data_IF_217457139773
#
_entry.id   IF_217457139773
#
_cell.length_a   1.000
_cell.length_b   1.000
_cell.length_c   1.000
_cell.angle_alpha   90.00
_cell.angle_beta   90.00
_cell.angle_gamma   90.00
#
_symmetry.space_group_name_H-M   'P 1'
#
loop_
_entity.id
_entity.type
_entity.pdbx_description
1 polymer ?
#
# COMPACT_ATOMS: atom_id res chain seq x y z
N UNK A 1 38.86 37.68 5.54
CA UNK A 1 38.16 38.13 3.99
C UNK A 1 37.85 36.66 3.40
N UNK A 2 38.64 35.49 3.44
CA UNK A 2 38.41 34.10 2.62
C UNK A 2 37.50 33.38 3.72
N UNK A 3 37.60 33.81 4.78
CA UNK A 3 36.50 32.89 5.57
C UNK A 3 34.72 33.12 5.29
N UNK A 4 34.66 34.39 5.27
CA UNK A 4 33.57 34.81 5.13
C UNK A 4 33.31 34.23 3.74
N UNK A 5 33.93 33.96 2.78
CA UNK A 5 33.08 33.45 1.33
C UNK A 5 33.02 32.11 1.18
N UNK A 6 34.08 31.44 2.77
CA UNK A 6 33.29 30.27 2.37
C UNK A 6 32.36 30.06 3.35
N UNK A 7 32.02 30.54 4.14
CA UNK A 7 31.06 30.38 5.06
C UNK A 7 29.44 30.66 3.98
N UNK A 8 29.20 31.45 3.24
CA UNK A 8 29.16 31.77 1.96
C UNK A 8 28.53 30.88 0.81
N UNK A 9 29.86 30.34 0.34
CA UNK A 9 29.65 29.03 -0.18
C UNK A 9 28.99 27.23 -0.17
N UNK A 10 29.75 27.29 1.55
CA UNK A 10 28.86 26.15 2.60
C UNK A 10 27.44 26.51 2.60
N UNK A 11 26.77 27.67 2.81
CA UNK A 11 25.54 27.59 2.80
C UNK A 11 24.89 27.28 1.54
N UNK A 12 25.28 27.76 0.51
CA UNK A 12 24.89 27.44 -0.74
C UNK A 12 25.13 26.30 -1.13
N UNK A 13 26.29 25.50 -1.18
CA UNK A 13 26.62 24.39 -1.27
C UNK A 13 25.20 23.75 -0.53
N UNK A 14 25.32 23.72 0.83
CA UNK A 14 24.34 22.94 1.72
C UNK A 14 22.87 23.41 1.05
N UNK A 15 22.25 24.45 0.39
CA UNK A 15 21.13 24.46 0.28
C UNK A 15 20.90 23.89 -1.26
N UNK A 16 21.78 23.88 -2.09
CA UNK A 16 21.73 23.36 -3.53
C UNK A 16 21.39 21.58 -3.23
N UNK A 17 22.11 20.96 -2.25
CA UNK A 17 22.13 19.72 -1.73
C UNK A 17 20.63 19.59 -1.27
N UNK A 18 20.24 20.34 -0.35
CA UNK A 18 18.61 20.35 -0.15
C UNK A 18 17.77 20.45 -0.29
N UNK A 19 17.39 21.41 -1.62
CA UNK A 19 16.53 21.53 -2.86
C UNK A 19 16.78 20.15 -3.92
N UNK A 20 17.78 19.87 -4.15
CA UNK A 20 18.20 18.99 -5.46
C UNK A 20 18.64 17.68 -5.23
N UNK A 21 19.15 17.33 -4.32
CA UNK A 21 19.09 16.06 -3.61
C UNK A 21 18.32 15.30 -2.84
N UNK A 22 17.55 15.72 -2.42
CA UNK A 22 16.50 15.21 -1.04
C UNK A 22 15.59 14.46 -2.65
N UNK A 23 15.33 13.20 -1.19
CA UNK A 23 14.57 12.30 -2.08
C UNK A 23 13.44 12.67 -2.76
N UNK A 24 12.42 13.68 -1.84
CA UNK A 24 11.05 13.58 -2.64
C UNK A 24 10.92 14.43 -3.83
N UNK A 25 12.41 15.19 -3.81
CA UNK A 25 12.30 16.30 -5.03
C UNK A 25 12.93 15.90 -6.49
N UNK A 26 13.76 14.18 -5.97
CA UNK A 26 13.84 12.91 -7.06
C UNK A 26 13.13 11.71 -7.09
N UNK A 27 11.49 11.91 -6.97
CA UNK A 27 10.83 10.68 -7.01
C UNK A 27 10.59 10.08 -8.27
N UNK A 28 10.69 10.89 -9.29
CA UNK A 28 10.45 10.96 -10.92
C UNK A 28 11.85 10.32 -11.69
N UNK A 29 11.71 8.82 -12.62
CA UNK A 29 12.86 8.77 -13.28
C UNK A 29 12.72 9.75 -14.17
N UNK A 30 13.94 10.66 -14.96
CA UNK A 30 14.00 11.59 -15.97
C UNK A 30 14.13 10.90 -17.49
N UNK A 31 13.80 9.33 -17.55
CA UNK A 31 14.11 8.79 -18.85
C UNK A 31 12.05 8.63 -19.29
N UNK A 32 11.27 8.08 -18.33
CA UNK A 32 10.20 7.71 -18.69
C UNK A 32 9.10 8.42 -17.49
N UNK A 33 9.43 9.15 -16.74
CA UNK A 33 8.61 9.93 -15.75
C UNK A 33 8.15 8.85 -14.66
N UNK A 34 8.83 7.63 -14.73
CA UNK A 34 7.78 6.56 -13.87
C UNK A 34 8.44 6.99 -12.51
N UNK A 35 7.94 6.39 -11.19
CA UNK A 35 8.65 6.38 -9.97
C UNK A 35 10.39 5.97 -9.89
N UNK A 36 10.93 6.21 -9.49
CA UNK A 36 12.47 5.98 -8.88
C UNK A 36 12.48 5.04 -7.61
N UNK A 37 11.85 5.58 -7.06
CA UNK A 37 11.41 4.82 -5.06
C UNK A 37 10.55 3.83 -5.61
N UNK A 38 10.59 2.59 -5.67
CA UNK A 38 9.40 1.57 -5.80
C UNK A 38 9.86 0.76 -4.69
N UNK A 39 8.94 0.20 -3.67
CA UNK A 39 9.16 -0.68 -2.68
C UNK A 39 9.61 -2.38 -3.26
N UNK A 40 10.79 -3.12 -2.73
CA UNK A 40 11.21 -4.61 -2.85
C UNK A 40 11.05 -5.43 -2.05
N UNK A 41 11.26 -6.57 -2.44
CA UNK A 41 11.99 -7.57 -1.29
C UNK A 41 10.62 -7.41 -0.02
N UNK A 42 11.46 -7.81 1.13
CA UNK A 42 10.15 -7.79 2.30
C UNK A 42 8.81 -6.91 2.13
N UNK A 43 9.51 -5.86 1.54
CA UNK A 43 8.33 -4.62 1.50
C UNK A 43 6.90 -5.30 0.57
N UNK A 44 7.14 -5.98 -0.41
CA UNK A 44 6.37 -6.46 -1.49
C UNK A 44 5.73 -7.59 -0.81
N UNK A 45 6.87 -8.51 -0.41
CA UNK A 45 5.93 -9.48 0.56
C UNK A 45 5.16 -9.04 1.40
N UNK A 46 5.17 -8.37 2.01
CA UNK A 46 4.66 -8.31 3.27
C UNK A 46 2.90 -7.51 2.63
N UNK A 47 2.62 -6.59 1.82
CA UNK A 47 1.53 -5.58 1.32
C UNK A 47 0.84 -7.49 0.70
N UNK A 48 2.10 -7.73 -0.24
CA UNK A 48 1.63 -9.15 -0.82
C UNK A 48 0.44 -10.03 0.23
N UNK A 49 1.42 -10.04 1.16
CA UNK A 49 0.31 -10.95 2.67
C UNK A 49 -0.49 -10.77 2.67
N UNK A 50 -0.76 -9.30 3.34
CA UNK A 50 -1.94 -8.46 3.67
C UNK A 50 -2.63 -8.54 2.55
N UNK A 51 -2.60 -8.06 1.23
CA UNK A 51 -3.58 -7.88 1.01
C UNK A 51 -4.18 -9.73 -0.46
N UNK A 52 -3.78 -10.54 0.51
CA UNK A 52 -4.22 -11.96 -0.39
C UNK A 52 -5.56 -12.52 0.81
N UNK A 53 -6.20 -12.82 -0.53
CA UNK A 53 -7.84 -13.69 -0.21
C UNK A 53 -7.37 -14.96 -0.08
N UNK A 54 -7.83 -15.40 1.02
CA UNK A 54 -7.53 -17.11 1.15
C UNK A 54 -9.04 -17.28 1.80
N UNK A 55 -9.91 -18.28 0.82
CA UNK A 55 -11.30 -18.90 0.96
C UNK A 55 -11.02 -20.06 1.84
N UNK A 56 -12.50 -20.21 2.85
CA UNK A 56 -12.70 -21.28 3.57
C UNK A 56 -11.81 -21.14 5.22
N UNK A 57 -11.67 -19.42 4.89
CA UNK A 57 -10.64 -19.52 6.22
C UNK A 57 -11.43 -18.94 7.61
N UNK A 58 -10.92 -19.21 8.85
CA UNK A 58 -11.78 -18.64 10.03
C UNK A 58 -12.52 -17.64 10.05
N UNK A 59 -13.54 -16.77 9.83
CA UNK A 59 -14.41 -15.85 10.26
C UNK A 59 -14.75 -15.64 9.04
N UNK A 60 -14.99 -16.26 7.67
CA UNK A 60 -15.38 -15.79 6.46
C UNK A 60 -16.79 -15.45 6.63
N UNK A 61 -17.25 -14.25 6.17
CA UNK A 61 -18.62 -13.93 6.13
C UNK A 61 -19.05 -13.03 7.21
N UNK A 62 -18.44 -12.79 8.23
CA UNK A 62 -19.10 -11.95 9.17
C UNK A 62 -18.92 -10.34 9.12
N UNK A 63 -20.02 -9.75 9.74
CA UNK A 63 -20.26 -8.26 9.84
C UNK A 63 -19.67 -7.56 10.62
N UNK A 64 -19.31 -7.02 10.14
CA UNK A 64 -18.78 -5.69 11.96
C UNK A 64 -19.26 -4.15 11.68
N UNK A 65 -19.20 -3.33 12.78
CA UNK A 65 -19.78 -2.00 12.46
C UNK A 65 -18.54 -0.93 11.64
N UNK A 66 -17.54 -1.80 12.33
CA UNK A 66 -16.10 -0.77 11.31
C UNK A 66 -14.92 -1.63 11.46
N UNK A 67 -13.87 -0.87 10.85
CA UNK A 67 -12.86 -1.52 10.24
C UNK A 67 -11.91 -2.04 11.85
N UNK A 68 -12.52 -0.97 13.21
CA UNK A 68 -11.41 -1.21 14.35
C UNK A 68 -12.78 -2.28 14.90
N UNK A 69 -13.44 -2.71 15.45
CA UNK A 69 -13.85 -4.04 15.37
C UNK A 69 -13.77 -5.04 14.95
N UNK A 70 -13.50 -5.24 14.04
CA UNK A 70 -12.80 -6.00 12.78
C UNK A 70 -11.02 -6.59 13.37
N UNK A 71 -10.66 -5.25 13.31
CA UNK A 71 -9.26 -5.71 14.28
C UNK A 71 -9.52 -6.10 15.43
N UNK A 72 -10.26 -5.86 16.15
CA UNK A 72 -10.23 -6.24 17.75
C UNK A 72 -10.66 -7.79 17.48
N UNK A 73 -11.62 -8.19 16.57
CA UNK A 73 -11.86 -9.72 15.89
C UNK A 73 -10.90 -10.21 15.81
N UNK A 74 -9.75 -9.90 15.30
CA UNK A 74 -8.56 -10.20 14.53
C UNK A 74 -7.56 -10.08 15.71
N UNK A 75 -7.33 -9.73 16.62
CA UNK A 75 -6.40 -10.17 18.06
C UNK A 75 -7.09 -10.91 18.59
N UNK A 76 -8.31 -11.42 18.96
CA UNK A 76 -8.49 -12.39 19.72
C UNK A 76 -8.83 -13.22 18.75
N UNK A 77 -8.14 -13.31 17.57
CA UNK A 77 -8.02 -14.89 17.06
C UNK A 77 -9.70 -14.94 16.34
N UNK A 78 -10.41 -14.27 16.07
CA UNK A 78 -11.90 -14.61 15.76
C UNK A 78 -12.34 -14.67 13.81
N UNK A 79 -11.46 -13.78 13.68
CA UNK A 79 -11.23 -13.43 12.37
C UNK A 79 -9.15 -13.88 11.85
N UNK A 80 -9.02 -14.01 10.46
CA UNK A 80 -8.24 -13.49 9.91
C UNK A 80 -7.63 -12.91 8.81
N UNK A 81 -6.56 -11.89 8.65
CA UNK A 81 -6.36 -11.07 7.60
C UNK A 81 -7.10 -11.65 6.46
N UNK A 82 -6.68 -12.60 6.17
CA UNK A 82 -7.06 -12.82 5.07
C UNK A 82 -9.00 -13.26 4.30
N UNK A 83 -9.64 -13.24 5.65
CA UNK A 83 -10.98 -13.83 5.68
C UNK A 83 -11.66 -12.61 5.29
N UNK A 84 -12.34 -12.97 4.22
CA UNK A 84 -13.67 -12.14 3.37
C UNK A 84 -14.91 -11.84 4.19
N UNK A 85 -14.87 -10.30 4.82
CA UNK A 85 -15.40 -9.78 5.91
C UNK A 85 -16.51 -8.93 5.02
N UNK A 86 -17.50 -8.16 5.85
CA UNK A 86 -18.10 -7.59 5.34
C UNK A 86 -18.23 -6.37 6.92
N UNK A 87 -17.94 -5.20 6.26
CA UNK A 87 -17.73 -3.93 7.04
C UNK A 87 -19.01 -3.12 6.75
N UNK A 88 -19.48 -2.45 7.70
CA UNK A 88 -20.15 -1.21 8.03
C UNK A 88 -19.52 0.19 7.54
N UNK A 89 -19.73 1.18 6.15
CA UNK A 89 -18.81 1.94 6.16
C UNK A 89 -19.52 3.08 6.53
N UNK A 90 -19.52 4.18 6.64
CA UNK A 90 -20.01 5.62 6.75
C UNK A 90 -18.82 6.53 6.05
N UNK A 91 -19.60 7.28 4.98
CA UNK A 91 -18.38 8.50 4.27
C UNK A 91 -19.28 9.50 4.17
N UNK A 92 -19.62 10.62 3.79
CA UNK A 92 -20.02 12.03 3.85
C UNK A 92 -19.98 12.40 2.66
N UNK A 93 -20.82 12.55 1.69
CA UNK A 93 -20.89 13.15 0.28
C UNK A 93 -20.59 14.54 0.26
N UNK A 94 -20.13 14.56 -1.73
CA UNK A 94 -19.85 16.37 -1.49
C UNK A 94 -21.33 17.20 -1.06
N UNK A 95 -22.52 16.62 -1.01
CA UNK A 95 -23.30 17.60 -0.23
C UNK A 95 -23.82 17.41 1.03
N UNK A 96 -22.78 17.09 2.15
CA UNK A 96 -22.68 16.87 3.27
C UNK A 96 -23.67 15.77 3.94
N UNK A 97 -24.51 14.77 2.96
CA UNK A 97 -25.40 13.59 3.64
C UNK A 97 -24.30 12.60 3.87
N UNK A 98 -24.62 11.99 5.09
CA UNK A 98 -24.17 10.25 5.55
C UNK A 98 -24.35 9.35 4.87
N UNK A 99 -23.51 9.19 3.75
CA UNK A 99 -23.33 7.48 2.61
C UNK A 99 -23.49 6.61 4.00
N UNK A 100 -24.18 6.01 4.20
CA UNK A 100 -23.90 4.15 5.21
C UNK A 100 -24.18 2.78 4.59
N UNK A 101 -22.90 1.85 4.10
CA UNK A 101 -23.16 0.88 3.36
C UNK A 101 -22.35 -0.28 3.98
N UNK A 102 -22.75 -1.34 3.37
CA UNK A 102 -21.78 -2.75 4.03
C UNK A 102 -20.88 -2.91 2.83
N UNK A 103 -19.50 -2.62 2.83
CA UNK A 103 -18.54 -3.02 2.05
C UNK A 103 -18.10 -4.80 2.12
N UNK A 104 -17.89 -5.23 1.19
CA UNK A 104 -17.45 -6.89 1.03
C UNK A 104 -15.51 -6.75 0.98
N UNK A 105 -15.32 -6.88 1.62
CA UNK A 105 -13.56 -7.14 1.03
C UNK A 105 -12.82 -7.84 2.69
N UNK A 106 -11.65 -7.96 2.44
CA UNK A 106 -10.40 -8.63 3.49
C UNK A 106 -9.99 -7.85 4.35
N UNK A 107 -9.95 -8.10 5.59
CA UNK A 107 -9.47 -7.35 6.66
C UNK A 107 -8.27 -6.52 5.96
N UNK A 108 -6.97 -7.48 5.95
CA UNK A 108 -5.94 -6.69 5.39
C UNK A 108 -5.69 -5.25 4.60
N UNK A 109 -7.13 -5.94 3.37
CA UNK A 109 -7.22 -4.88 1.95
C UNK A 109 -7.70 -3.65 2.59
N UNK A 110 -8.47 -3.74 3.50
CA UNK A 110 -9.19 -2.26 4.47
C UNK A 110 -7.85 -1.64 5.12
N UNK A 111 -6.97 -2.56 5.63
CA UNK A 111 -5.94 -1.71 7.02
C UNK A 111 -5.01 -1.17 5.45
N UNK A 112 -4.64 -2.29 4.39
CA UNK A 112 -3.86 -1.51 3.17
C UNK A 112 -4.48 -0.02 2.44
N UNK A 113 -5.61 -0.17 2.28
CA UNK A 113 -6.39 1.30 2.22
C UNK A 113 -6.50 2.22 2.99
N UNK A 114 -5.97 1.97 4.15
CA UNK A 114 -6.31 3.22 5.09
C UNK A 114 -4.81 4.38 5.02
N UNK A 115 -3.99 3.45 4.53
CA UNK A 115 -2.65 4.51 4.56
C UNK A 115 -2.69 5.54 3.00
N UNK A 116 -3.52 4.61 2.36
CA UNK A 116 -3.51 5.13 0.84
C UNK A 116 -4.55 6.11 0.48
N UNK A 117 -4.55 7.45 -0.64
CA UNK A 117 -5.63 8.07 -0.75
C UNK A 117 -6.59 7.63 -1.53
N UNK A 118 -7.78 7.87 -1.28
CA UNK A 118 -9.05 7.63 -1.97
C UNK A 118 -9.30 7.95 -2.92
N UNK A 119 -9.04 8.66 -3.65
CA UNK A 119 -9.11 9.52 -4.95
C UNK A 119 -8.03 9.00 -6.00
N UNK A 120 -7.24 8.09 -6.74
CA UNK A 120 -6.31 7.60 -7.30
C UNK A 120 -6.78 6.77 -8.29
N UNK A 121 -8.68 6.97 -8.79
CA UNK A 121 -8.73 6.70 -9.76
C UNK A 121 -9.28 5.18 -10.11
N UNK A 122 -9.04 4.35 -9.19
CA UNK A 122 -9.23 3.47 -9.78
C UNK A 122 -11.08 2.59 -9.35
N UNK A 123 -11.78 3.50 -8.94
CA UNK A 123 -13.31 3.64 -8.48
C UNK A 123 -13.17 4.26 -8.85
N UNK A 124 -14.78 4.75 -9.86
CA UNK A 124 -15.51 5.43 -10.29
C UNK A 124 -16.29 6.22 -9.42
N UNK A 125 -16.12 7.24 -8.73
CA UNK A 125 -16.70 8.12 -8.10
C UNK A 125 -17.88 8.80 -8.16
N UNK A 126 -18.38 8.69 -9.48
CA UNK A 126 -19.29 9.54 -9.74
C UNK A 126 -20.76 8.82 -9.74
N UNK A 127 -20.69 7.81 -9.15
CA UNK A 127 -21.62 7.06 -8.78
C UNK A 127 -21.51 7.04 -7.19
N UNK A 128 -22.93 7.09 -6.58
CA UNK A 128 -23.03 7.21 -5.24
C UNK A 128 -22.67 5.52 -4.69
N UNK A 129 -23.06 4.44 -5.28
CA UNK A 129 -22.84 3.13 -4.88
C UNK A 129 -21.35 3.15 -4.42
N UNK A 130 -20.34 3.64 -5.41
CA UNK A 130 -19.23 3.45 -5.30
C UNK A 130 -18.33 4.36 -4.56
N UNK A 131 -19.20 4.99 -3.57
CA UNK A 131 -18.45 5.85 -2.60
C UNK A 131 -17.62 5.54 -2.15
N UNK A 132 -18.55 4.34 -1.45
CA UNK A 132 -18.32 3.45 -0.09
C UNK A 132 -16.86 2.08 -0.74
N UNK A 133 -16.64 1.87 -1.76
CA UNK A 133 -15.69 1.32 -2.11
C UNK A 133 -14.07 1.71 -1.47
N UNK A 134 -13.39 0.35 -1.61
CA UNK A 134 -11.73 0.96 -1.14
C UNK A 134 -11.04 1.37 -2.61
N UNK A 135 -10.01 1.90 -2.66
CA UNK A 135 -9.69 2.07 -4.12
C UNK A 135 -8.73 0.52 -4.29
N UNK A 136 -8.40 -0.12 -3.97
CA UNK A 136 -7.26 -1.04 -3.52
C UNK A 136 -8.18 -2.47 -3.23
N UNK A 137 -8.81 -2.98 -4.28
CA UNK A 137 -9.65 -4.02 -3.92
C UNK A 137 -8.97 -5.52 -4.37
N UNK A 138 -7.90 -5.36 -4.98
CA UNK A 138 -7.22 -6.66 -5.56
C UNK A 138 -6.25 -7.28 -5.21
N UNK A 139 -5.60 -8.09 -4.93
CA UNK A 139 -4.13 -8.27 -4.41
C UNK A 139 -2.66 -7.63 -5.55
N UNK A 140 -2.53 -7.23 -4.43
CA UNK A 140 -1.47 -6.05 -4.84
C UNK A 140 -0.03 -7.26 -4.75
N UNK A 141 0.96 -7.23 -5.67
CA UNK A 141 2.37 -7.57 -6.25
C UNK A 141 3.12 -6.16 -6.25
N UNK A 142 4.59 -6.45 -6.91
CA UNK A 142 5.38 -5.29 -7.14
C UNK A 142 4.78 -4.57 -8.14
N UNK A 143 4.06 -4.66 -9.43
CA UNK A 143 3.43 -4.21 -10.45
C UNK A 143 2.19 -3.35 -10.11
N UNK A 144 1.33 -3.65 -9.50
CA UNK A 144 0.49 -3.19 -8.98
C UNK A 144 0.70 -1.81 -8.19
N UNK A 145 1.74 -2.27 -7.11
CA UNK A 145 2.61 -1.62 -5.90
C UNK A 145 3.55 0.15 -6.85
N UNK A 146 3.56 -0.28 -8.35
CA UNK A 146 4.05 0.39 -8.75
C UNK A 146 3.56 1.48 -9.54
N UNK A 147 2.59 0.50 -9.92
CA UNK A 147 0.66 1.52 -11.06
C UNK A 147 0.11 2.42 -9.63
N UNK A 148 0.20 1.91 -8.58
CA UNK A 148 -0.29 2.75 -7.32
C UNK A 148 0.07 4.12 -7.05
N UNK A 149 1.54 3.27 -7.15
CA UNK A 149 2.22 4.97 -7.00
C UNK A 149 2.84 5.65 -7.93
N UNK A 150 2.59 5.27 -9.26
CA UNK A 150 2.42 6.46 -10.61
C UNK A 150 1.19 7.13 -10.10
N UNK A 151 0.12 6.36 -9.83
CA UNK A 151 -1.07 7.48 -9.77
C UNK A 151 -1.11 8.35 -8.65
N UNK A 152 -0.47 8.10 -7.33
CA UNK A 152 -0.51 8.84 -6.40
C UNK A 152 0.29 10.36 -6.34
N UNK A 153 1.24 9.74 -7.72
CA UNK A 153 2.36 10.85 -7.62
C UNK A 153 1.49 11.78 -8.99
N UNK A 154 0.66 11.48 -9.64
CA UNK A 154 0.10 11.93 -11.14
C UNK A 154 -1.21 13.01 -9.96
N UNK A 155 -1.51 12.52 -8.90
CA UNK A 155 -2.57 12.97 -8.42
C UNK A 155 -2.26 14.07 -7.11
N UNK A 156 -1.68 13.40 -6.15
CA UNK A 156 -0.91 14.34 -5.37
C UNK A 156 0.21 15.13 -5.59
N UNK A 157 0.80 14.44 -6.09
CA UNK A 157 2.64 15.28 -6.32
C UNK A 157 3.41 14.55 -5.19
N UNK A 158 4.46 14.68 -5.42
CA UNK A 158 5.95 14.06 -4.76
C UNK A 158 5.85 14.23 -3.42
N UNK A 159 5.10 15.09 -2.72
CA UNK A 159 5.71 15.31 -1.20
C UNK A 159 4.66 14.42 -0.68
N UNK A 160 3.54 14.30 -0.96
CA UNK A 160 2.29 13.05 -0.52
C UNK A 160 3.02 11.57 -1.23
N UNK A 161 3.09 11.53 -2.12
CA UNK A 161 3.91 10.34 -2.42
C UNK A 161 4.68 9.63 -1.54
N UNK A 162 6.12 10.80 -1.15
CA UNK A 162 6.98 10.11 0.10
C UNK A 162 6.48 9.70 1.32
N UNK A 163 5.34 10.78 1.67
CA UNK A 163 4.75 9.89 3.41
C UNK A 163 3.91 8.46 3.08
N UNK A 164 3.41 8.45 1.81
CA UNK A 164 2.79 6.93 1.53
C UNK A 164 3.58 5.73 1.15
N UNK A 165 4.79 6.30 0.71
CA UNK A 165 6.33 5.85 0.53
C UNK A 165 6.70 5.20 1.69
N UNK A 166 6.58 5.89 2.81
CA UNK A 166 7.72 5.54 4.30
C UNK A 166 6.23 4.77 4.62
N UNK A 167 5.03 4.78 4.64
CA UNK A 167 4.00 4.27 5.34
C UNK A 167 3.54 2.84 4.56
N UNK A 168 4.21 2.66 3.10
CA UNK A 168 4.14 1.14 2.49
C UNK A 168 5.07 0.59 3.20
N UNK A 169 6.55 0.88 3.34
CA UNK A 169 7.68 0.46 4.00
C UNK A 169 7.34 0.46 5.45
N UNK A 170 6.77 0.77 6.56
CA UNK A 170 6.55 0.78 7.77
C UNK A 170 5.59 -0.49 7.77
N UNK A 171 4.53 -0.55 6.80
CA UNK A 171 3.49 -1.54 6.76
C UNK A 171 3.98 -2.81 6.55
N UNK A 172 5.00 -2.55 5.21
CA UNK A 172 5.62 -3.79 4.35
C UNK A 172 6.33 -4.80 5.46
N UNK A 173 7.12 -3.89 6.16
CA UNK A 173 7.95 -5.04 6.96
C UNK A 173 7.24 -5.55 8.52
N UNK A 174 6.04 -4.52 8.62
CA UNK A 174 5.12 -5.18 9.96
C UNK A 174 4.77 -6.47 9.14
N UNK A 175 4.03 -6.57 8.12
CA UNK A 175 3.66 -8.01 8.26
C UNK A 175 4.20 -9.09 7.45
N UNK A 176 5.28 -8.55 6.74
CA UNK A 176 6.17 -9.39 6.19
C UNK A 176 7.17 -10.01 7.60
N UNK A 177 7.41 -9.23 8.42
CA UNK A 177 7.36 -10.29 10.03
C UNK A 177 6.60 -10.76 10.65
N UNK A 178 5.34 -10.75 10.71
CA UNK A 178 4.09 -11.10 10.99
C UNK A 178 3.95 -12.64 10.46
N UNK A 179 3.71 -12.19 8.91
CA UNK A 179 3.63 -13.69 8.42
C UNK A 179 4.66 -14.58 8.11
N UNK A 180 6.09 -14.57 9.02
CA UNK A 180 6.88 -15.57 9.08
C UNK A 180 7.29 -16.05 8.20
N UNK A 181 7.33 -15.77 6.96
CA UNK A 181 7.40 -16.61 5.20
C UNK A 181 8.85 -17.23 5.37
N UNK A 182 8.84 -18.07 4.89
CA UNK A 182 10.40 -19.04 4.99
C UNK A 182 9.97 -20.38 3.85
N UNK A 183 11.07 -20.67 2.87
CA UNK A 183 11.22 -21.62 2.24
C UNK A 183 12.22 -22.38 3.14
N UNK A 184 12.02 -23.53 3.07
CA UNK A 184 12.78 -24.45 2.99
C UNK A 184 13.33 -25.24 1.85
N UNK A 185 14.67 -25.92 2.10
CA UNK A 185 15.35 -26.33 0.60
C UNK A 185 14.04 -27.74 0.02
N UNK A 186 13.67 -28.32 1.00
CA UNK A 186 12.90 -29.32 0.90
C UNK A 186 11.88 -28.86 -0.04
N UNK A 187 11.10 -27.87 -0.09
CA UNK A 187 9.99 -27.40 -1.14
C UNK A 187 10.49 -26.93 -2.03
N UNK A 188 11.45 -26.93 -2.76
CA UNK A 188 11.75 -26.85 -3.69
C UNK A 188 11.97 -28.23 -4.64
N UNK A 189 10.97 -28.44 -4.95
CA UNK A 189 10.77 -29.75 -6.23
C UNK A 189 11.05 -29.03 -7.18
N UNK A 190 12.23 -29.98 -7.94
CA UNK A 190 12.48 -29.90 -9.80
C UNK A 190 10.62 -30.93 -10.16
N UNK A 191 10.41 -29.67 -11.35
CA UNK A 191 8.98 -29.97 -11.93
C UNK A 191 9.90 -31.56 -13.02
N UNK A 192 8.69 -32.41 -13.18
CA UNK A 192 9.35 -33.69 -13.84
C UNK A 192 9.51 -33.15 -15.55
N UNK A 193 9.09 -32.30 -15.77
CA UNK A 193 9.41 -32.26 -17.11
C UNK A 193 10.79 -31.49 -17.41
N UNK A 194 11.13 -31.03 -16.59
CA UNK A 194 12.68 -30.84 -16.82
C UNK A 194 13.28 -31.40 -17.32
N UNK A 195 13.22 -32.66 -17.21
CA UNK A 195 14.18 -34.11 -17.78
C UNK A 195 14.10 -33.84 -19.61
N UNK A 196 12.52 -33.97 -19.37
CA UNK A 196 12.25 -33.96 -21.54
C UNK A 196 12.87 -32.47 -21.80
N UNK A 197 12.98 -31.49 -21.44
CA UNK A 197 13.29 -30.03 -22.17
C UNK A 197 14.68 -30.25 -21.98
N UNK A 198 15.67 -30.71 -21.30
CA UNK A 198 16.91 -30.78 -21.52
C UNK A 198 17.19 -32.43 -22.36
#
# INVERSE_FOLDING_TARGET
EIRLSLVGSEMCIRDRCRFMLLSPNNLLKPSDGGPVAVPSQDMVLGIYYLTQERPGVKGEGKIFKSVNEALLAYENGIITLHSKIKVKMTKTNAAGEEISGVVESTLGRFIFNEILPQDLGYVDRSKEENLLLPEVDFHVGKKQLKDILQHVINTHGTTRTAEVLDDIKAMGYKYSTRAAMTVSISEMTVPPVKKQLI
#
